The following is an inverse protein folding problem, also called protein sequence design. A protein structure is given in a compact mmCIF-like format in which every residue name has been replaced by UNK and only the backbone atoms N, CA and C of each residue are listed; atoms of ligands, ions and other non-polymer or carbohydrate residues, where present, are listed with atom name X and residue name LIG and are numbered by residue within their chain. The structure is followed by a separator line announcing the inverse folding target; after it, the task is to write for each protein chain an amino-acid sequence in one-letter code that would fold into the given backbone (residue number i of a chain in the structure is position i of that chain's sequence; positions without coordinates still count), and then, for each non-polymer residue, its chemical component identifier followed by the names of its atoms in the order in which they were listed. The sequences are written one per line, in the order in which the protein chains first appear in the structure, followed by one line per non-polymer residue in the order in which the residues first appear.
data_IF_908670706267
#
_entry.id   IF_908670706267
#
_cell.length_a   1.000
_cell.length_b   1.000
_cell.length_c   1.000
_cell.angle_alpha   90.00
_cell.angle_beta   90.00
_cell.angle_gamma   90.00
#
_symmetry.space_group_name_H-M   'P 1'
#
loop_
_entity.id
_entity.type
_entity.pdbx_description
1 polymer ?
#
# COMPACT_ATOMS: atom_id res chain seq x y z
N UNK A 1 9.92 48.54 -18.39
CA UNK A 1 10.92 47.38 -17.23
C UNK A 1 8.92 46.45 -16.97
N UNK A 2 8.28 47.01 -16.90
CA UNK A 2 6.98 46.09 -16.62
C UNK A 2 6.86 45.24 -16.97
N UNK A 3 7.26 44.85 -18.34
CA UNK A 3 7.17 43.53 -19.21
C UNK A 3 8.16 42.24 -18.62
N UNK A 4 9.35 42.59 -18.04
CA UNK A 4 9.70 42.08 -17.79
C UNK A 4 9.66 41.06 -15.84
N UNK A 5 9.04 42.03 -15.49
CA UNK A 5 8.80 41.68 -13.88
C UNK A 5 7.39 40.48 -14.25
N UNK A 6 6.53 40.51 -15.15
CA UNK A 6 5.33 39.52 -15.75
C UNK A 6 5.69 38.20 -15.76
N UNK A 7 7.34 38.33 -16.91
CA UNK A 7 8.03 37.24 -17.11
C UNK A 7 7.96 36.19 -16.20
N UNK A 8 8.99 37.00 -15.34
CA UNK A 8 10.00 36.11 -14.05
C UNK A 8 7.98 35.52 -13.27
N UNK A 9 7.29 36.38 -13.12
CA UNK A 9 6.37 36.08 -11.57
C UNK A 9 5.37 34.65 -12.55
N UNK A 10 5.17 34.86 -14.01
CA UNK A 10 4.61 33.31 -14.74
C UNK A 10 5.78 32.39 -14.38
N UNK A 11 7.17 32.52 -14.60
CA UNK A 11 8.00 31.59 -14.60
C UNK A 11 8.24 30.72 -13.44
N UNK A 12 8.03 31.50 -12.10
CA UNK A 12 8.01 31.30 -10.76
C UNK A 12 6.82 30.54 -10.39
N UNK A 13 5.39 31.21 -10.99
CA UNK A 13 4.11 30.16 -11.33
C UNK A 13 3.94 29.07 -12.07
N UNK A 14 4.95 28.97 -12.65
CA UNK A 14 4.78 27.53 -13.43
C UNK A 14 5.92 26.44 -13.18
N UNK A 15 6.74 27.45 -12.11
CA UNK A 15 7.66 26.23 -11.46
C UNK A 15 7.12 25.96 -10.16
N UNK A 16 5.88 26.38 -9.23
CA UNK A 16 5.13 26.10 -8.38
C UNK A 16 4.33 25.11 -8.82
N UNK A 17 3.91 25.03 -10.15
CA UNK A 17 3.13 24.25 -10.53
C UNK A 17 3.97 22.55 -11.22
N UNK A 18 4.99 22.78 -10.56
CA UNK A 18 5.72 20.89 -10.83
C UNK A 18 4.87 20.12 -9.74
N UNK A 19 3.88 19.46 -10.32
CA UNK A 19 3.66 17.89 -9.87
C UNK A 19 4.61 17.63 -9.09
N UNK A 20 5.01 17.47 -7.95
CA UNK A 20 5.80 16.66 -7.21
C UNK A 20 5.88 15.60 -8.31
N UNK A 21 7.30 15.46 -8.22
CA UNK A 21 7.54 13.77 -8.54
C UNK A 21 6.62 12.47 -8.28
N UNK A 22 5.93 11.71 -9.22
CA UNK A 22 5.46 10.98 -8.46
C UNK A 22 5.88 9.65 -7.70
N UNK A 23 5.93 9.86 -6.57
CA UNK A 23 6.44 9.33 -4.94
C UNK A 23 5.64 8.39 -4.73
N UNK A 24 6.49 6.91 -4.86
CA UNK A 24 5.94 5.90 -4.01
C UNK A 24 7.21 5.31 -3.38
N UNK A 25 6.82 5.07 -2.17
CA UNK A 25 7.79 4.61 -0.95
C UNK A 25 6.53 3.99 -0.02
N UNK A 26 7.41 3.08 1.33
CA UNK A 26 6.67 3.02 2.65
C UNK A 26 8.07 3.36 3.68
N UNK A 27 7.73 3.95 4.45
CA UNK A 27 8.69 4.66 5.39
C UNK A 27 7.93 4.61 6.57
N UNK A 28 8.49 3.78 7.79
CA UNK A 28 7.99 3.31 8.90
C UNK A 28 6.03 3.00 8.81
N UNK A 29 5.47 4.01 9.64
CA UNK A 29 3.83 3.64 8.97
C UNK A 29 3.02 4.32 7.97
N UNK A 30 4.15 4.71 7.11
CA UNK A 30 3.71 6.12 6.16
C UNK A 30 3.58 5.43 4.70
N UNK A 31 3.13 5.90 3.90
CA UNK A 31 2.55 4.92 2.56
C UNK A 31 2.03 6.09 1.78
N UNK A 32 3.51 6.25 1.15
CA UNK A 32 3.23 7.32 0.14
C UNK A 32 3.21 7.05 -1.61
N UNK A 33 1.95 7.61 -2.03
CA UNK A 33 1.30 7.02 -3.48
C UNK A 33 0.86 8.01 -4.40
N UNK A 34 2.11 8.53 -4.48
CA UNK A 34 1.98 9.87 -6.20
C UNK A 34 1.56 11.30 -5.13
N UNK A 35 0.78 11.59 -4.78
CA UNK A 35 0.46 12.89 -4.11
C UNK A 35 -0.64 12.70 -3.33
N UNK A 36 -0.87 11.98 -2.63
CA UNK A 36 -1.49 11.08 -1.55
C UNK A 36 -0.60 10.39 -0.20
N UNK A 37 -0.96 10.84 1.10
CA UNK A 37 -0.82 9.64 2.12
C UNK A 37 -1.49 8.96 2.70
N UNK A 38 -0.66 7.94 3.18
CA UNK A 38 -1.67 6.99 3.78
C UNK A 38 -0.98 6.83 4.67
N UNK A 39 -1.78 6.31 6.12
CA UNK A 39 -1.16 6.32 7.57
C UNK A 39 -1.49 5.40 8.03
N UNK A 40 -0.79 3.77 8.49
CA UNK A 40 -0.76 2.81 9.22
C UNK A 40 -1.05 3.35 10.92
N UNK A 41 -2.19 2.75 11.18
CA UNK A 41 -2.30 2.87 12.46
C UNK A 41 -1.04 2.37 13.66
N UNK A 42 -0.39 3.05 14.15
CA UNK A 42 0.59 2.09 15.40
C UNK A 42 0.75 1.28 15.93
N UNK A 43 -0.57 0.22 16.27
CA UNK A 43 -0.86 -0.69 16.92
C UNK A 43 -0.27 -1.92 15.12
N UNK A 44 -0.15 -1.43 14.33
CA UNK A 44 0.27 -2.28 13.19
C UNK A 44 1.82 -2.03 13.19
N UNK A 45 2.55 -2.64 13.33
CA UNK A 45 4.19 -2.82 13.69
C UNK A 45 4.81 -3.50 12.70
N UNK A 46 5.46 -2.70 11.48
CA UNK A 46 6.64 -3.26 10.59
C UNK A 46 7.38 -4.63 11.25
N UNK A 47 6.94 -5.44 10.79
CA UNK A 47 7.12 -7.37 11.02
C UNK A 47 8.65 -7.69 10.29
N UNK A 48 8.13 -7.53 8.83
CA UNK A 48 9.51 -7.96 7.64
C UNK A 48 8.97 -7.23 6.69
N UNK A 49 10.20 -6.86 5.72
CA UNK A 49 10.15 -6.97 4.44
C UNK A 49 10.68 -8.18 3.69
N UNK A 50 9.66 -8.17 2.44
CA UNK A 50 10.23 -9.53 1.50
C UNK A 50 10.26 -9.14 0.56
N UNK A 51 11.46 -9.71 -0.86
CA UNK A 51 11.40 -9.26 -1.91
C UNK A 51 10.92 -10.48 -2.96
N UNK A 52 10.36 -10.29 -4.01
CA UNK A 52 10.12 -11.19 -4.97
C UNK A 52 11.16 -11.09 -6.01
N UNK A 53 12.06 -11.57 -6.88
CA UNK A 53 12.92 -11.21 -7.73
C UNK A 53 12.24 -12.35 -9.08
N UNK A 54 11.68 -11.62 -10.27
CA UNK A 54 11.52 -12.83 -11.60
C UNK A 54 12.16 -11.71 -12.40
N UNK A 55 13.22 -12.70 -12.61
CA UNK A 55 13.87 -11.94 -14.01
C UNK A 55 14.08 -10.16 -14.14
N UNK A 56 13.33 -9.59 -14.75
CA UNK A 56 13.22 -8.05 -14.60
C UNK A 56 12.21 -7.72 -13.82
N UNK A 57 11.05 -8.33 -12.95
CA UNK A 57 10.22 -7.66 -12.34
C UNK A 57 11.13 -7.77 -10.95
N UNK A 58 10.63 -6.67 -9.73
CA UNK A 58 10.91 -6.62 -8.37
C UNK A 58 10.22 -5.69 -8.23
N UNK A 59 9.21 -7.13 -6.80
CA UNK A 59 8.20 -7.00 -6.01
C UNK A 59 8.89 -6.74 -4.44
N UNK A 60 8.15 -5.57 -3.70
CA UNK A 60 8.82 -5.74 -2.17
C UNK A 60 7.15 -5.64 -1.44
N UNK A 61 7.31 -6.33 -0.58
CA UNK A 61 6.17 -6.41 0.45
C UNK A 61 6.77 -6.03 1.67
N UNK A 62 5.85 -4.89 2.20
CA UNK A 62 6.54 -4.54 3.62
C UNK A 62 4.93 -5.12 4.38
N UNK A 63 5.17 -5.69 5.38
CA UNK A 63 4.53 -6.97 6.06
C UNK A 63 4.52 -6.09 7.80
N UNK A 64 2.92 -5.55 7.94
CA UNK A 64 2.71 -5.02 9.08
C UNK A 64 1.93 -6.31 10.26
N UNK A 65 2.03 -6.29 11.36
CA UNK A 65 1.52 -6.56 12.38
C UNK A 65 0.45 -6.47 13.31
N UNK A 66 -0.63 -6.34 14.21
CA UNK A 66 -1.77 -6.28 14.71
C UNK A 66 -1.89 -7.69 15.25
N UNK A 67 -1.10 -7.89 16.69
CA UNK A 67 -0.69 -9.14 17.13
C UNK A 67 -2.60 -9.28 18.27
N UNK A 68 -2.92 -7.61 18.65
CA UNK A 68 -4.40 -7.80 19.21
C UNK A 68 -5.48 -7.78 18.77
N UNK A 69 -5.22 -7.51 17.10
CA UNK A 69 -6.28 -7.66 16.54
C UNK A 69 -6.17 -9.15 15.59
N UNK A 70 -5.43 -9.58 15.62
CA UNK A 70 -4.24 -10.88 14.38
C UNK A 70 -4.75 -10.60 13.33
N UNK A 71 -4.69 -9.65 13.26
CA UNK A 71 -4.64 -9.22 11.69
C UNK A 71 -3.08 -8.52 10.98
N UNK A 72 -3.00 -8.50 9.64
CA UNK A 72 -2.11 -8.16 9.27
C UNK A 72 -2.44 -7.25 7.34
N UNK A 73 -1.31 -5.92 7.58
CA UNK A 73 -1.19 -5.30 6.19
C UNK A 73 0.02 -5.78 5.77
N UNK A 74 -0.37 -6.06 4.56
CA UNK A 74 0.40 -5.95 3.36
C UNK A 74 0.65 -5.13 2.21
N UNK A 75 1.54 -4.64 2.21
CA UNK A 75 2.05 -3.16 1.02
C UNK A 75 2.71 -3.66 -0.06
N UNK A 76 2.51 -4.06 -1.21
CA UNK A 76 3.27 -4.44 -2.02
C UNK A 76 3.54 -3.77 -3.57
N UNK A 77 4.67 -3.14 -3.57
CA UNK A 77 5.02 -2.36 -4.62
C UNK A 77 5.60 -3.25 -5.82
N UNK A 78 5.17 -3.34 -6.95
CA UNK A 78 4.89 -4.11 -7.58
C UNK A 78 5.90 -3.13 -9.00
N UNK A 79 7.11 -3.88 -9.81
CA UNK A 79 7.40 -2.60 -11.01
C UNK A 79 7.59 -4.22 -11.82
N UNK A 80 6.80 -4.00 -13.18
CA UNK A 80 6.77 -5.20 -13.95
C UNK A 80 7.96 -4.84 -14.80
N UNK A 81 8.21 -5.97 -16.24
CA UNK A 81 9.57 -5.99 -16.78
C UNK A 81 8.22 -4.84 -18.59
N UNK A 82 7.15 -5.29 -18.63
CA UNK A 82 6.28 -4.83 -19.85
C UNK A 82 5.14 -3.37 -18.99
N UNK A 83 5.04 -2.85 -19.76
CA UNK A 83 3.52 -2.28 -19.50
C UNK A 83 2.56 -3.14 -19.07
N UNK A 84 1.98 -2.71 -17.95
CA UNK A 84 1.09 -3.70 -17.46
C UNK A 84 -0.16 -3.47 -18.33
N UNK A 85 -0.21 -4.16 -19.38
CA UNK A 85 -1.40 -4.24 -20.61
C UNK A 85 -2.48 -4.28 -19.12
N UNK A 86 -3.10 -2.74 -19.61
CA UNK A 86 -4.18 -2.76 -18.52
C UNK A 86 -5.34 -3.46 -19.15
N UNK A 87 -6.14 -4.59 -18.48
CA UNK A 87 -6.78 -5.51 -18.77
C UNK A 87 -8.21 -5.10 -18.11
N UNK A 88 -8.70 -3.54 -18.75
CA UNK A 88 -10.24 -3.01 -19.09
C UNK A 88 -9.86 -1.64 -18.13
N UNK A 89 -11.48 -1.04 -18.09
CA UNK A 89 -11.46 0.19 -17.21
C UNK A 89 -11.92 0.06 -15.91
N UNK A 90 -11.01 -1.01 -15.01
CA UNK A 90 -10.99 -0.66 -13.80
C UNK A 90 -10.30 1.03 -13.22
N UNK A 91 -10.92 1.52 -12.74
CA UNK A 91 -10.93 3.07 -12.28
C UNK A 91 -9.93 2.75 -11.21
N UNK A 92 -8.68 3.58 -11.34
CA UNK A 92 -7.38 3.84 -10.64
C UNK A 92 -8.15 3.47 -8.86
N UNK A 93 -8.42 2.83 -8.03
CA UNK A 93 -9.04 2.55 -7.40
C UNK A 93 -7.93 3.09 -6.01
N UNK A 94 -8.85 4.24 -5.17
CA UNK A 94 -8.14 4.59 -4.02
C UNK A 94 -7.77 3.40 -2.90
N UNK A 95 -6.85 3.43 -2.30
CA UNK A 95 -6.50 2.17 -1.67
C UNK A 95 -7.45 2.02 -0.43
N UNK A 96 -8.13 3.00 0.00
CA UNK A 96 -9.59 3.50 0.90
C UNK A 96 -10.51 3.12 0.16
N UNK A 97 -11.32 3.33 -0.83
CA UNK A 97 -12.42 3.56 -1.05
C UNK A 97 -13.07 2.40 -1.87
N UNK A 98 -12.59 1.61 -2.34
CA UNK A 98 -13.05 0.30 -2.87
C UNK A 98 -12.90 -0.86 -2.75
N UNK A 99 -12.78 -1.61 -1.44
CA UNK A 99 -12.15 -2.75 -0.99
C UNK A 99 -13.05 -3.75 -1.68
N UNK A 100 -12.50 -4.52 -2.17
CA UNK A 100 -13.42 -5.98 -2.64
C UNK A 100 -13.15 -6.65 -1.54
N UNK A 101 -13.49 -7.24 -0.46
CA UNK A 101 -13.93 -8.05 0.94
C UNK A 101 -14.04 -9.55 0.00
N UNK A 102 -13.33 -10.58 0.01
CA UNK A 102 -12.82 -11.59 -0.33
C UNK A 102 -12.68 -12.78 1.05
N UNK A 103 -13.78 -13.50 1.79
CA UNK A 103 -13.87 -14.38 2.22
C UNK A 103 -13.07 -15.71 1.54
N UNK A 104 -11.98 -15.43 1.25
CA UNK A 104 -11.59 -16.68 1.06
C UNK A 104 -11.11 -17.81 1.91
N UNK A 105 -11.22 -19.02 2.10
CA UNK A 105 -10.03 -19.92 2.39
C UNK A 105 -8.55 -19.38 2.40
N UNK A 106 -7.59 -19.22 3.18
CA UNK A 106 -6.44 -19.49 2.81
C UNK A 106 -5.82 -18.11 1.79
N UNK A 107 -4.49 -17.14 2.69
CA UNK A 107 -3.94 -16.47 1.48
C UNK A 107 -2.56 -16.98 0.82
N UNK A 108 -3.00 -17.55 -0.09
CA UNK A 108 -1.66 -18.65 -1.01
C UNK A 108 -0.78 -17.50 -1.24
N UNK A 109 -0.61 -16.32 -1.81
CA UNK A 109 0.33 -15.58 -2.25
C UNK A 109 2.13 -15.71 -1.80
N UNK A 110 1.68 -15.95 -0.70
CA UNK A 110 3.25 -16.22 0.01
C UNK A 110 3.89 -18.22 -0.36
N UNK A 111 2.97 -18.91 -0.47
CA UNK A 111 3.29 -19.69 -0.90
C UNK A 111 3.44 -20.17 -2.51
N UNK A 112 2.74 -19.29 -3.05
CA UNK A 112 2.68 -19.20 -4.95
C UNK A 112 4.17 -18.62 -5.60
N UNK A 113 4.90 -17.91 -4.33
CA UNK A 113 5.59 -17.22 -5.10
C UNK A 113 6.83 -17.29 -3.99
N UNK A 114 8.21 -17.36 -4.67
CA UNK A 114 9.11 -17.32 -3.75
C UNK A 114 9.79 -16.01 -3.44
N UNK A 115 8.95 -15.83 -2.38
CA UNK A 115 9.26 -14.36 -1.34
C UNK A 115 10.99 -14.79 -0.74
N UNK A 116 12.01 -13.52 -0.21
CA UNK A 116 12.44 -13.40 0.57
C UNK A 116 12.93 -12.46 1.43
N UNK A 117 12.57 -13.16 2.72
CA UNK A 117 13.00 -11.92 3.98
C UNK A 117 14.35 -11.46 3.61
N UNK A 118 14.12 -10.16 3.37
CA UNK A 118 15.12 -9.24 3.31
C UNK A 118 15.69 -8.32 4.69
N UNK A 119 14.75 -7.94 5.33
CA UNK A 119 14.83 -6.83 6.37
C UNK A 119 13.66 -7.86 7.26
N UNK A 120 14.43 -8.33 8.31
CA UNK A 120 13.65 -9.05 9.43
C UNK A 120 13.53 -8.12 10.50
N UNK A 121 12.22 -7.43 11.21
CA UNK A 121 12.31 -7.06 12.76
C UNK A 121 11.94 -7.80 13.76
N UNK A 122 11.43 -9.08 13.25
CA UNK A 122 10.64 -9.84 14.73
C UNK A 122 11.09 -11.70 14.03
N UNK A 123 11.77 -12.47 15.00
CA UNK A 123 12.14 -13.22 14.92
C UNK A 123 11.17 -14.44 14.58
N UNK A 124 9.81 -14.53 14.70
CA UNK A 124 9.00 -15.49 14.03
C UNK A 124 8.22 -15.61 13.19
N UNK A 125 8.22 -14.37 12.09
CA UNK A 125 7.95 -14.37 10.41
C UNK A 125 8.11 -14.97 9.60
N UNK A 126 7.02 -16.13 9.62
CA UNK A 126 7.17 -16.98 9.26
C UNK A 126 6.56 -16.78 7.83
N UNK A 127 6.81 -16.66 6.48
CA UNK A 127 5.70 -16.80 5.14
C UNK A 127 4.97 -17.85 4.95
N UNK A 128 5.30 -18.53 5.24
CA UNK A 128 4.43 -19.96 4.86
C UNK A 128 3.28 -20.14 6.27
N UNK A 129 3.17 -19.67 7.05
CA UNK A 129 2.38 -19.59 7.80
C UNK A 129 1.32 -19.11 7.65
N UNK A 130 1.67 -18.00 7.13
CA UNK A 130 0.13 -17.14 6.48
C UNK A 130 -0.99 -17.31 5.37
N UNK A 131 -0.53 -19.19 4.60
CA UNK A 131 -1.04 -19.56 3.28
C UNK A 131 -1.78 -20.21 3.91
N UNK A 132 -1.35 -20.56 5.46
CA UNK A 132 -2.42 -21.88 6.10
C UNK A 132 -3.43 -21.47 7.08
N UNK A 133 -3.67 -20.12 7.21
CA UNK A 133 -4.77 -19.58 8.12
C UNK A 133 -5.34 -19.27 7.35
N UNK A 134 -7.32 -19.58 8.10
CA UNK A 134 -8.20 -19.35 7.90
C UNK A 134 -8.13 -17.62 7.92
N UNK A 135 -8.49 -17.08 7.32
CA UNK A 135 -8.63 -15.10 7.01
C UNK A 135 -9.47 -14.73 6.21
N UNK A 136 -9.64 -13.47 6.66
CA UNK A 136 -10.92 -12.86 5.67
C UNK A 136 -10.07 -11.45 5.00
N UNK A 137 -10.04 -11.14 4.20
CA UNK A 137 -9.36 -10.37 3.26
C UNK A 137 -10.02 -9.08 2.46
N UNK A 138 -9.71 -8.22 2.76
CA UNK A 138 -9.38 -6.97 1.94
C UNK A 138 -8.29 -6.52 0.96
N UNK A 139 -8.41 -6.19 -0.26
CA UNK A 139 -7.48 -5.94 -1.43
C UNK A 139 -8.08 -4.92 -1.68
N UNK A 140 -6.81 -3.91 -2.11
CA UNK A 140 -6.89 -2.76 -2.95
C UNK A 140 -5.86 -2.80 -4.18
N UNK A 141 -5.64 -2.27 -4.93
CA UNK A 141 -4.22 -1.90 -6.00
C UNK A 141 -4.67 -0.24 -6.83
N UNK A 142 -3.51 0.29 -6.55
CA UNK A 142 -3.58 1.76 -7.39
C UNK A 142 -2.19 1.34 -8.44
N UNK A 143 -2.42 1.88 -9.48
CA UNK A 143 -1.33 1.88 -10.74
C UNK A 143 -0.62 3.19 -10.16
N UNK A 144 0.30 3.35 -9.87
CA UNK A 144 1.45 4.37 -10.26
C UNK A 144 2.00 4.94 -11.09
N UNK A 145 2.24 4.56 -12.07
CA UNK A 145 2.81 4.78 -13.75
C UNK A 145 2.51 3.23 -14.21
N UNK A 146 2.60 3.22 -15.54
CA UNK A 146 2.86 2.26 -16.52
C UNK A 146 3.20 1.29 -16.39
N UNK A 147 4.31 0.77 -15.48
CA UNK A 147 5.39 0.28 -15.23
C UNK A 147 5.27 -0.30 -13.04
N UNK A 148 4.37 0.38 -12.88
CA UNK A 148 4.47 0.48 -11.08
C UNK A 148 2.98 0.52 -10.36
N UNK A 149 2.94 -0.62 -9.71
CA UNK A 149 2.09 -0.68 -9.19
C UNK A 149 1.75 -0.66 -7.14
N UNK A 150 1.17 -0.50 -6.56
CA UNK A 150 0.78 -0.52 -5.14
C UNK A 150 -0.21 -1.57 -4.89
N UNK A 151 0.02 -2.62 -4.47
CA UNK A 151 -1.27 -3.52 -3.53
C UNK A 151 -1.37 -3.62 -2.52
N UNK A 152 -2.48 -3.50 -1.65
CA UNK A 152 -2.77 -2.94 -0.26
C UNK A 152 -3.54 -4.57 -0.03
N UNK A 153 -3.31 -5.87 0.88
CA UNK A 153 -4.08 -6.69 1.37
C UNK A 153 -3.79 -6.22 3.48
N UNK A 154 -5.25 -6.35 3.31
CA UNK A 154 -5.35 -5.97 4.79
C UNK A 154 -6.13 -7.60 5.31
N UNK A 155 -5.53 -8.66 6.13
CA UNK A 155 -5.70 -9.86 6.22
C UNK A 155 -6.28 -10.08 8.17
N UNK A 156 -7.23 -10.15 8.28
CA UNK A 156 -7.66 -10.62 9.44
C UNK A 156 -7.98 -12.08 9.92
N UNK A 157 -7.37 -13.11 10.42
CA UNK A 157 -7.44 -14.52 11.64
C UNK A 157 -8.66 -14.60 11.40
N UNK A 158 -9.49 -15.58 10.97
CA UNK A 158 -10.77 -15.83 11.43
C UNK A 158 -10.69 -16.92 12.74
N UNK A 159 -11.65 -16.38 13.76
CA UNK A 159 -11.74 -17.82 14.71
C UNK A 159 -12.77 -18.14 14.59
N UNK A 160 -11.92 -19.52 14.10
CA UNK A 160 -12.99 -21.11 14.15
C UNK A 160 -13.55 -21.54 14.82
N UNK A 161 -13.22 -21.00 16.40
CA UNK A 161 -13.85 -21.33 17.37
C UNK A 161 -15.41 -20.83 17.70
N UNK A 162 -15.12 -19.98 17.03
CA UNK A 162 -16.68 -18.57 17.27
C UNK A 162 -17.73 -19.61 16.05
N UNK A 163 -19.02 -19.31 16.57
CA UNK A 163 -20.18 -19.98 16.15
C UNK A 163 -20.50 -19.26 14.66
N UNK A 164 -19.90 -17.80 15.06
CA UNK A 164 -20.23 -16.99 13.67
C UNK A 164 -18.64 -16.73 12.80
N UNK A 165 -17.95 -17.34 12.82
CA UNK A 165 -16.35 -17.19 12.13
C UNK A 165 -16.07 -15.85 12.12
N UNK A 166 -16.18 -15.12 13.51
CA UNK A 166 -15.52 -13.67 13.52
C UNK A 166 -14.44 -13.66 13.00
N UNK A 167 -13.99 -12.35 12.37
CA UNK A 167 -13.08 -11.76 11.89
C UNK A 167 -12.94 -10.50 12.37
N UNK A 168 -11.94 -9.66 12.68
CA UNK A 168 -11.43 -8.24 12.70
C UNK A 168 -11.18 -7.10 11.56
N UNK A 169 -11.79 -7.83 10.65
CA UNK A 169 -11.11 -7.31 9.61
C UNK A 169 -11.85 -5.68 9.41
N UNK A 170 -13.08 -5.53 9.84
CA UNK A 170 -13.42 -3.96 9.64
C UNK A 170 -12.22 -3.31 10.63
N UNK A 171 -11.92 -3.73 11.89
CA UNK A 171 -11.29 -3.03 12.53
C UNK A 171 -9.65 -2.67 12.53
N UNK A 172 -9.10 -3.76 11.23
CA UNK A 172 -8.23 -3.42 10.83
C UNK A 172 -8.05 -2.72 9.53
N UNK A 173 -9.47 -2.53 8.52
CA UNK A 173 -9.90 -1.38 7.35
C UNK A 173 -9.52 -0.29 8.32
N UNK A 174 -10.18 0.38 9.67
CA UNK A 174 -9.61 0.95 9.87
C UNK A 174 -8.50 2.01 10.62
N UNK A 175 -7.46 1.24 10.49
CA UNK A 175 -6.09 1.15 10.98
C UNK A 175 -5.51 1.66 10.20
N UNK A 176 -6.13 2.06 8.22
CA UNK A 176 -5.89 3.28 6.71
C UNK A 176 -6.51 4.12 7.35
N UNK A 177 -5.36 4.98 7.32
CA UNK A 177 -5.80 6.53 7.05
C UNK A 177 -5.75 7.64 6.05
N UNK A 178 -6.66 8.29 4.96
CA UNK A 178 -6.10 8.46 3.99
C UNK A 178 -5.47 10.45 4.25
N UNK A 179 -4.27 11.16 4.18
CA UNK A 179 -4.26 12.19 4.23
C UNK A 179 -3.96 13.02 3.09
N UNK A 180 -4.96 13.78 2.19
CA UNK A 180 -4.44 14.57 1.13
C UNK A 180 -3.49 15.53 1.64
N UNK A 181 -2.57 15.49 0.57
CA UNK A 181 -1.06 16.40 1.13
C UNK A 181 -1.41 17.81 -0.03
N UNK A 182 -1.94 18.55 0.43
CA UNK A 182 -2.23 19.76 -0.15
C UNK A 182 -1.01 20.24 -1.05
N UNK A 183 -1.57 20.98 -2.03
CA UNK A 183 -0.76 21.62 -2.62
C UNK A 183 -0.08 22.81 -2.17
N UNK A 184 1.13 23.28 -1.23
CA UNK A 184 1.37 24.19 -0.52
C UNK A 184 0.68 25.14 -0.38
N UNK A 185 -0.68 25.70 0.58
CA UNK A 185 -0.82 26.87 0.75
C UNK A 185 0.19 27.71 0.94
N UNK A 186 0.51 28.35 -0.23
CA UNK A 186 0.94 29.97 0.32
C UNK A 186 0.70 30.77 1.43
N UNK A 187 0.82 30.22 2.83
CA UNK A 187 0.47 31.15 3.90
C UNK A 187 0.43 32.77 3.41
N UNK A 188 -0.79 33.16 3.28
CA UNK A 188 -0.59 34.63 3.85
C UNK A 188 -0.64 35.14 5.32
N UNK A 189 0.64 35.56 5.39
CA UNK A 189 0.73 36.88 6.59
C UNK A 189 0.28 37.95 6.50
#
# INVERSE_FOLDING_TARGET
MKKVLILGVLCVLLSACQLKPLSVGVEDNIIVVNNEQYTIADNFQLVAIAEHNEEKQKHRCYMFEDLSLKSWIFVIIKNAKYTAEYYGDGSSKDLDKNCRRFRLRYFSMFDVRPWTIVDKRKDDVDLKRFAKLPVDITFCSKLMSNKKCISLYIVSEIDTKSPDLKSHLFDAEKSLSKKSLQPGGAGKS
#
